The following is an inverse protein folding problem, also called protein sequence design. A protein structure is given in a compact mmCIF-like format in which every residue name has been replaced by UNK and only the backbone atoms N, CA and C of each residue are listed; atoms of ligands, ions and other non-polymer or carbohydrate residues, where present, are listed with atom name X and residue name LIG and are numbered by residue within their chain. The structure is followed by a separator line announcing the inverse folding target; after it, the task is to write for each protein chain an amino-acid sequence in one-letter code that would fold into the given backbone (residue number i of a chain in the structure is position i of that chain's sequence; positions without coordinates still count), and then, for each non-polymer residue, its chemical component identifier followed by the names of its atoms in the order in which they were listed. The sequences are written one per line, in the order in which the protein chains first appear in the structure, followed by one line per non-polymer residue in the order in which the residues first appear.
data_IF_445474864512
#
_entry.id   IF_445474864512
#
_cell.length_a   1.000
_cell.length_b   1.000
_cell.length_c   1.000
_cell.angle_alpha   90.00
_cell.angle_beta   90.00
_cell.angle_gamma   90.00
#
_symmetry.space_group_name_H-M   'P 1'
#
loop_
_entity.id
_entity.type
_entity.pdbx_description
1 polymer ?
#
# COMPACT_ATOMS: atom_id res chain seq x y z
N UNK A 1 7.17 12.22 -20.33
CA UNK A 1 7.59 12.12 -18.78
C UNK A 1 9.04 12.38 -18.89
N UNK A 2 9.19 13.35 -17.80
CA UNK A 2 10.83 13.19 -17.37
C UNK A 2 10.87 12.85 -16.28
N UNK A 3 11.66 12.01 -16.02
CA UNK A 3 12.49 11.40 -14.60
C UNK A 3 13.56 12.12 -13.89
N UNK A 4 13.63 12.72 -12.75
CA UNK A 4 14.46 12.99 -11.70
C UNK A 4 14.92 11.85 -11.06
N UNK A 5 16.09 11.62 -11.11
CA UNK A 5 17.13 10.71 -10.33
C UNK A 5 18.45 11.30 -9.96
N UNK A 6 18.45 11.29 -8.56
CA UNK A 6 19.61 11.92 -8.09
C UNK A 6 20.44 10.60 -6.77
N UNK A 7 19.60 9.48 -6.87
CA UNK A 7 20.61 8.37 -5.88
C UNK A 7 20.11 6.79 -6.77
N UNK A 8 20.94 6.29 -6.82
CA UNK A 8 20.54 4.43 -7.22
C UNK A 8 21.65 4.08 -6.15
N UNK A 9 20.95 3.23 -5.23
CA UNK A 9 21.68 2.04 -4.50
C UNK A 9 20.73 0.46 -4.71
N UNK A 10 21.32 -0.17 -4.26
CA UNK A 10 20.97 -1.93 -4.12
C UNK A 10 20.62 -2.30 -2.75
N UNK A 11 20.03 -2.40 -2.47
CA UNK A 11 19.60 -3.38 -1.09
C UNK A 11 19.85 -4.43 -0.60
N UNK A 12 21.27 -5.32 -0.37
CA UNK A 12 21.08 -6.59 -0.51
C UNK A 12 20.74 -6.92 1.39
N UNK A 13 19.78 -7.63 1.18
CA UNK A 13 19.25 -8.04 2.35
C UNK A 13 19.95 -9.43 2.80
N UNK A 14 20.06 -9.99 3.69
CA UNK A 14 20.58 -11.19 4.52
C UNK A 14 19.62 -11.56 5.48
N UNK A 15 18.78 -12.58 4.57
CA UNK A 15 17.57 -13.28 5.95
C UNK A 15 17.70 -14.90 5.87
N UNK A 16 16.75 -15.66 7.08
CA UNK A 16 17.12 -16.98 6.93
C UNK A 16 16.05 -17.63 5.70
N UNK A 17 16.15 -18.94 5.08
CA UNK A 17 15.51 -19.12 4.33
C UNK A 17 14.17 -19.49 4.62
N UNK A 18 12.94 -19.40 3.67
CA UNK A 18 11.54 -19.18 4.38
C UNK A 18 11.20 -18.30 5.11
N UNK A 19 12.09 -17.56 5.22
CA UNK A 19 11.66 -15.72 5.40
C UNK A 19 11.70 -15.26 3.84
N UNK A 20 10.54 -14.37 4.05
CA UNK A 20 10.10 -13.09 3.08
C UNK A 20 10.45 -12.00 3.68
N UNK A 21 10.45 -10.82 2.64
CA UNK A 21 10.98 -9.66 3.35
C UNK A 21 9.86 -8.91 2.78
N UNK A 22 8.98 -7.90 2.90
CA UNK A 22 8.40 -6.66 2.37
C UNK A 22 8.54 -5.49 3.29
N UNK A 23 8.61 -4.39 2.93
CA UNK A 23 8.77 -3.10 2.71
C UNK A 23 7.38 -2.17 3.48
N UNK A 24 7.39 -1.87 4.37
CA UNK A 24 6.39 -0.80 4.93
C UNK A 24 6.01 0.28 3.80
N UNK A 25 5.33 1.32 4.07
CA UNK A 25 4.82 2.71 3.58
C UNK A 25 5.87 3.52 4.05
N UNK A 26 6.75 3.38 5.16
CA UNK A 26 7.72 4.31 5.46
C UNK A 26 9.16 3.66 5.31
N UNK A 27 9.27 2.31 4.38
CA UNK A 27 10.70 1.64 4.63
C UNK A 27 11.37 1.30 5.29
N UNK A 28 10.32 0.66 6.35
CA UNK A 28 10.64 -0.52 7.06
C UNK A 28 10.71 -1.75 6.70
N UNK A 29 11.96 -2.72 7.10
CA UNK A 29 12.04 -4.33 6.62
C UNK A 29 11.06 -4.74 7.64
N UNK A 30 10.40 -5.50 7.18
CA UNK A 30 9.44 -6.30 8.35
C UNK A 30 9.91 -8.34 7.68
N UNK A 31 10.33 -9.14 8.70
CA UNK A 31 10.39 -10.41 7.88
C UNK A 31 8.89 -10.75 8.40
N UNK A 32 8.48 -11.85 7.30
CA UNK A 32 7.19 -12.45 7.51
C UNK A 32 7.36 -14.39 7.01
N UNK A 33 7.25 -14.73 7.93
CA UNK A 33 7.97 -16.32 8.68
C UNK A 33 6.76 -17.54 8.04
N UNK A 34 5.23 -16.75 8.61
CA UNK A 34 4.34 -18.06 8.91
C UNK A 34 2.99 -17.21 8.85
N UNK A 35 3.14 -16.48 7.90
CA UNK A 35 1.67 -15.80 7.02
C UNK A 35 0.39 -16.62 7.30
N UNK A 36 -0.74 -16.59 8.07
CA UNK A 36 -2.38 -16.93 7.85
C UNK A 36 -2.89 -16.53 6.98
N UNK A 37 -3.51 -17.49 6.29
CA UNK A 37 -4.66 -16.90 5.62
C UNK A 37 -6.11 -16.48 6.53
N UNK A 38 -6.71 -15.37 5.90
CA UNK A 38 -8.33 -15.16 6.45
C UNK A 38 -9.27 -16.69 6.40
N UNK A 39 -9.74 -16.71 7.74
CA UNK A 39 -10.77 -17.37 7.75
C UNK A 39 -12.14 -17.09 7.39
N UNK A 40 -12.48 -15.96 7.27
CA UNK A 40 -13.64 -15.35 6.45
C UNK A 40 -12.76 -13.96 5.69
N UNK A 41 -13.51 -13.99 3.96
CA UNK A 41 -13.32 -12.23 3.92
C UNK A 41 -14.88 -11.83 2.74
N UNK A 42 -15.20 -10.77 2.89
CA UNK A 42 -16.60 -10.47 2.73
C UNK A 42 -16.72 -8.78 2.03
N UNK A 43 -16.33 -8.72 0.70
CA UNK A 43 -17.12 -7.34 0.43
C UNK A 43 -18.19 -7.27 0.44
N UNK A 44 -18.36 -6.16 1.44
CA UNK A 44 -19.89 -6.05 2.16
C UNK A 44 -20.39 -7.11 2.71
N UNK A 45 -21.22 -7.65 1.83
CA UNK A 45 -21.93 -9.24 1.81
C UNK A 45 -21.64 -10.13 0.96
N UNK A 46 -20.73 -10.39 -0.11
CA UNK A 46 -19.95 -11.15 -0.62
C UNK A 46 -19.26 -11.60 -0.50
N UNK A 47 -19.03 -13.52 -0.33
CA UNK A 47 -17.82 -13.66 -0.41
C UNK A 47 -16.82 -13.70 -1.03
N UNK A 48 -15.82 -13.33 -0.66
CA UNK A 48 -14.49 -12.94 -1.89
C UNK A 48 -13.29 -13.45 -1.32
N UNK A 49 -13.69 -14.54 0.04
CA UNK A 49 -12.43 -15.65 0.42
C UNK A 49 -11.50 -16.26 -0.85
N UNK A 50 -12.09 -17.48 -1.59
CA UNK A 50 -11.32 -17.74 -2.41
C UNK A 50 -10.31 -16.64 -3.34
N UNK A 51 -10.85 -15.63 -3.78
CA UNK A 51 -10.04 -14.88 -4.23
C UNK A 51 -8.90 -13.76 -3.87
N UNK A 52 -8.88 -14.16 -2.47
CA UNK A 52 -7.23 -13.22 -1.74
C UNK A 52 -6.51 -13.95 -0.88
N UNK A 53 -6.65 -15.40 -1.18
CA UNK A 53 -5.87 -16.41 -0.26
C UNK A 53 -4.77 -16.73 -0.98
N UNK A 54 -4.37 -16.65 -2.38
CA UNK A 54 -3.27 -17.06 -3.40
C UNK A 54 -3.31 -15.89 -3.82
N UNK A 55 -1.73 -15.71 -4.21
CA UNK A 55 -1.31 -14.16 -4.91
C UNK A 55 -0.88 -14.78 -6.33
N UNK A 56 -1.15 -13.95 -7.52
CA UNK A 56 -0.93 -14.30 -8.85
C UNK A 56 -2.17 -15.07 -9.35
N UNK A 57 -2.62 -15.51 -8.72
CA UNK A 57 -3.45 -16.58 -9.55
C UNK A 57 -4.97 -16.04 -10.46
N UNK A 58 -4.59 -15.10 -10.78
CA UNK A 58 -5.46 -14.40 -11.56
C UNK A 58 -7.14 -13.60 -11.32
N UNK A 59 -7.21 -14.11 -9.95
CA UNK A 59 -8.35 -13.84 -9.31
C UNK A 59 -8.30 -12.24 -8.22
N UNK A 60 -9.15 -11.26 -8.77
CA UNK A 60 -8.85 -10.06 -7.94
C UNK A 60 -9.94 -9.52 -7.48
N UNK A 61 -10.03 -8.99 -6.44
CA UNK A 61 -11.41 -8.48 -5.85
C UNK A 61 -11.26 -6.80 -5.98
N UNK A 62 -12.17 -6.71 -6.97
CA UNK A 62 -12.31 -4.74 -7.43
C UNK A 62 -13.47 -4.58 -6.61
N UNK A 63 -13.02 -3.80 -5.41
CA UNK A 63 -14.08 -2.76 -4.57
C UNK A 63 -15.22 -1.90 -5.35
N UNK A 64 -16.08 -2.95 -5.92
CA UNK A 64 -17.25 -2.14 -6.84
C UNK A 64 -17.98 -2.64 -6.65
N UNK A 65 -19.14 -2.22 -5.40
CA UNK A 65 -20.22 -2.25 -4.63
C UNK A 65 -20.97 -0.50 -4.29
N UNK A 66 -21.90 -1.19 -5.49
CA UNK A 66 -22.91 0.02 -5.59
C UNK A 66 -23.84 0.65 -4.89
N UNK A 67 -24.47 -1.13 -3.75
CA UNK A 67 -25.77 -0.74 -3.04
C UNK A 67 -25.55 0.38 -2.05
N UNK A 68 -24.18 0.34 -1.45
CA UNK A 68 -23.51 1.65 -0.30
C UNK A 68 -23.88 3.02 -0.79
N UNK A 69 -24.84 3.84 -0.17
CA UNK A 69 -25.24 5.52 -0.48
C UNK A 69 -23.70 6.33 -0.48
N UNK A 70 -23.22 6.24 0.57
CA UNK A 70 -22.03 6.87 1.20
C UNK A 70 -20.47 6.42 0.21
N UNK A 71 -20.72 5.63 -1.19
CA UNK A 71 -19.81 5.52 -2.01
C UNK A 71 -18.32 4.90 -1.35
N UNK A 72 -18.40 3.83 0.46
CA UNK A 72 -17.69 3.68 0.33
C UNK A 72 -17.86 1.80 0.37
N UNK A 73 -16.41 1.47 0.26
CA UNK A 73 -16.64 -0.11 -0.32
C UNK A 73 -16.09 -0.49 0.83
N UNK A 74 -16.28 -2.05 1.22
CA UNK A 74 -15.53 -2.17 3.02
C UNK A 74 -14.98 -3.39 2.81
N UNK A 75 -14.23 -3.73 2.79
CA UNK A 75 -13.59 -5.34 2.71
C UNK A 75 -13.30 -5.64 4.17
N UNK A 76 -14.02 -6.87 4.82
CA UNK A 76 -14.32 -7.18 6.69
C UNK A 76 -13.23 -8.46 6.29
N UNK A 77 -12.56 -8.86 6.86
CA UNK A 77 -11.23 -9.77 7.05
C UNK A 77 -11.29 -10.45 8.40
N UNK A 78 -11.35 -11.77 8.64
CA UNK A 78 -10.97 -12.28 9.69
C UNK A 78 -10.08 -13.34 10.42
N UNK A 79 -9.38 -13.35 10.88
CA UNK A 79 -8.27 -13.87 11.16
C UNK A 79 -8.12 -14.97 12.79
N UNK A 80 -7.80 -16.24 12.32
CA UNK A 80 -7.22 -16.75 13.69
C UNK A 80 -5.81 -15.98 14.44
N UNK A 81 -6.70 -15.38 15.76
CA UNK A 81 -5.02 -14.53 16.43
C UNK A 81 -4.72 -15.59 17.93
N UNK A 82 -3.54 -16.06 18.02
CA UNK A 82 -2.76 -16.65 19.13
C UNK A 82 -3.45 -15.78 20.55
N UNK A 83 -3.98 -15.86 21.73
CA UNK A 83 -4.44 -15.10 22.63
C UNK A 83 -3.07 -14.02 22.97
N UNK A 84 -1.96 -14.61 22.86
CA UNK A 84 -1.10 -13.67 23.66
C UNK A 84 -0.36 -12.94 22.03
N UNK A 85 -0.85 -12.84 21.18
CA UNK A 85 -0.50 -11.69 20.39
C UNK A 85 -0.93 -10.23 20.16
N UNK A 86 -0.07 -9.67 20.98
CA UNK A 86 -0.43 -8.30 20.90
C UNK A 86 -0.04 -7.27 19.58
N UNK A 87 0.17 -7.96 18.09
CA UNK A 87 0.81 -7.47 17.54
C UNK A 87 0.32 -8.11 16.02
N UNK A 88 -0.16 -7.78 14.75
CA UNK A 88 -0.03 -8.11 13.90
C UNK A 88 0.48 -7.60 12.45
N UNK A 89 1.03 -8.02 11.44
CA UNK A 89 1.99 -7.87 10.09
C UNK A 89 0.48 -8.48 9.42
N UNK A 90 -0.38 -7.31 9.27
CA UNK A 90 -1.17 -7.84 7.56
C UNK A 90 -0.41 -7.62 6.49
N UNK A 91 -0.03 -8.47 5.57
CA UNK A 91 0.05 -8.60 4.27
C UNK A 91 -0.96 -8.21 3.39
N UNK A 92 -0.94 -7.24 2.79
CA UNK A 92 -1.63 -7.14 1.33
C UNK A 92 -0.38 -7.05 0.48
N UNK A 93 -1.68 -7.60 -1.09
CA UNK A 93 -0.81 -7.38 -2.17
C UNK A 93 -2.11 -6.40 -3.12
N UNK A 94 -1.67 -5.78 -3.42
CA UNK A 94 -2.79 -4.31 -4.08
C UNK A 94 -1.99 -3.58 -5.17
N UNK A 95 -3.01 -3.09 -5.63
CA UNK A 95 -2.81 -1.74 -6.41
C UNK A 95 -4.34 -0.73 -7.28
N UNK A 96 -3.83 0.46 -7.08
CA UNK A 96 -5.05 0.84 -7.91
C UNK A 96 -5.65 0.82 -8.88
N UNK A 97 -6.78 1.44 -9.28
CA UNK A 97 -7.52 0.85 -10.45
C UNK A 97 -7.00 1.23 -11.42
N UNK A 98 -7.21 1.34 -12.47
CA UNK A 98 -7.07 2.18 -13.96
C UNK A 98 -8.32 3.03 -13.83
N UNK A 99 -9.71 2.46 -13.07
CA UNK A 99 -10.83 3.36 -12.89
C UNK A 99 -10.64 5.06 -12.00
N UNK A 100 -9.66 5.17 -11.07
CA UNK A 100 -9.19 5.82 -10.22
C UNK A 100 -8.51 7.11 -11.09
N UNK A 101 -7.40 6.45 -12.04
CA UNK A 101 -6.69 7.33 -13.07
C UNK A 101 -7.85 7.52 -14.08
N UNK A 102 -8.70 7.30 -14.84
CA UNK A 102 -10.12 7.63 -15.70
C UNK A 102 -10.53 8.59 -14.90
N UNK A 103 -11.00 8.64 -13.51
CA UNK A 103 -11.70 9.56 -12.59
C UNK A 103 -10.35 11.16 -13.14
N UNK A 104 -9.44 10.53 -12.19
CA UNK A 104 -8.59 12.05 -12.38
C UNK A 104 -8.22 12.40 -14.26
N UNK A 105 -7.92 11.83 -15.27
CA UNK A 105 -8.04 12.31 -15.94
C UNK A 105 -9.53 13.12 -16.80
N UNK A 106 -10.55 12.92 -16.29
CA UNK A 106 -12.13 13.22 -16.68
C UNK A 106 -11.87 14.46 -15.66
N UNK A 107 -11.71 14.63 -14.41
CA UNK A 107 -11.15 15.66 -14.03
C UNK A 107 -10.33 16.77 -14.44
N UNK A 108 -9.64 16.52 -14.76
CA UNK A 108 -8.41 17.29 -15.53
C UNK A 108 -9.18 17.85 -16.82
N UNK A 109 -9.87 16.90 -17.76
CA UNK A 109 -10.37 17.42 -19.13
C UNK A 109 -11.82 18.47 -18.78
N UNK A 110 -12.38 18.32 -17.69
CA UNK A 110 -13.93 18.66 -17.71
C UNK A 110 -13.43 20.45 -16.80
N UNK A 111 -12.12 20.27 -16.10
CA UNK A 111 -11.20 21.67 -15.76
C UNK A 111 -10.83 22.42 -16.42
N UNK A 112 -10.55 22.34 -17.99
CA UNK A 112 -10.23 22.96 -19.03
C UNK A 112 -8.95 23.58 -18.72
N UNK A 113 -9.02 24.81 -19.53
CA UNK A 113 -8.47 25.84 -18.86
C UNK A 113 -8.13 26.45 -17.61
N UNK A 114 -8.74 26.25 -16.43
CA UNK A 114 -8.75 25.90 -15.17
C UNK A 114 -7.89 24.75 -14.18
N UNK A 115 -7.66 24.58 -15.62
CA UNK A 115 -7.00 23.05 -14.70
C UNK A 115 -5.09 23.45 -14.04
N UNK A 116 -4.47 24.06 -15.07
CA UNK A 116 -3.38 24.87 -14.43
C UNK A 116 -3.67 25.54 -13.00
N UNK A 117 -4.58 26.67 -13.07
CA UNK A 117 -5.13 27.50 -11.96
C UNK A 117 -5.06 26.74 -10.81
N UNK A 118 -5.91 24.94 -10.68
CA UNK A 118 -6.13 24.48 -9.41
C UNK A 118 -4.85 23.92 -9.18
N UNK A 119 -3.83 23.09 -10.69
CA UNK A 119 -2.83 22.49 -9.63
C UNK A 119 -2.13 23.90 -9.00
N UNK A 120 -2.06 24.70 -9.80
CA UNK A 120 -0.92 25.71 -8.61
C UNK A 120 -1.51 26.60 -7.48
N UNK A 121 -3.11 26.60 -7.17
CA UNK A 121 -3.56 26.94 -5.91
C UNK A 121 -3.29 25.42 -4.74
N UNK A 122 -3.35 24.07 -5.29
CA UNK A 122 -2.96 23.01 -4.59
C UNK A 122 -1.11 23.03 -4.01
N UNK A 123 -0.74 23.40 -4.96
CA UNK A 123 0.63 23.63 -4.62
C UNK A 123 1.14 24.34 -3.35
N UNK A 124 -0.02 25.10 -3.13
CA UNK A 124 0.49 26.32 -1.95
C UNK A 124 0.15 26.02 -0.68
N UNK A 125 -0.92 24.63 -0.83
CA UNK A 125 -1.69 24.00 0.29
C UNK A 125 -0.22 23.20 1.19
N UNK A 126 -0.30 23.30 2.59
CA UNK A 126 -0.02 22.32 3.43
C UNK A 126 -0.13 21.15 3.46
N UNK A 127 0.59 20.03 2.81
CA UNK A 127 0.52 18.63 3.19
C UNK A 127 -0.36 18.05 3.70
N UNK A 128 -0.89 18.51 5.49
CA UNK A 128 -1.92 18.15 6.17
C UNK A 128 -3.30 18.16 5.23
N UNK A 129 -3.04 19.45 4.81
CA UNK A 129 -4.75 20.41 3.74
C UNK A 129 -4.84 19.20 2.69
N UNK A 130 -3.83 18.82 1.97
CA UNK A 130 -3.74 18.35 1.08
C UNK A 130 -4.22 16.73 1.20
N UNK A 131 -3.23 16.08 2.53
CA UNK A 131 -4.17 14.60 3.07
C UNK A 131 -5.56 15.04 3.45
N UNK A 132 -6.23 15.74 4.15
CA UNK A 132 -7.64 15.86 4.39
C UNK A 132 -8.22 16.16 3.36
N UNK A 133 -7.86 16.45 2.02
CA UNK A 133 -8.93 16.34 0.81
C UNK A 133 -8.84 15.41 0.53
N UNK A 134 -7.73 14.90 0.02
CA UNK A 134 -7.51 13.05 -0.31
C UNK A 134 -8.37 12.12 0.18
N UNK A 135 -8.51 12.34 1.66
CA UNK A 135 -9.10 11.21 2.68
C UNK A 135 -10.39 11.31 2.24
N UNK A 136 -10.74 13.07 2.29
CA UNK A 136 -12.54 13.67 1.92
C UNK A 136 -12.66 12.93 0.56
N UNK A 137 -12.20 12.31 -0.29
CA UNK A 137 -12.29 12.13 -1.58
C UNK A 137 -12.90 9.96 -1.53
N UNK A 138 -12.48 9.30 -0.53
CA UNK A 138 -11.62 8.31 0.07
C UNK A 138 -10.57 7.18 -0.73
N UNK A 139 -9.76 7.83 -1.00
CA UNK A 139 -8.65 7.59 -1.99
C UNK A 139 -7.65 6.28 -1.32
N UNK A 140 -7.80 6.71 -0.60
CA UNK A 140 -7.01 5.91 0.27
C UNK A 140 -7.62 4.34 0.73
N UNK A 141 -7.03 3.56 0.89
CA UNK A 141 -7.36 2.45 1.76
C UNK A 141 -6.83 2.20 2.92
N UNK A 142 -8.01 2.47 3.82
CA UNK A 142 -8.30 2.78 5.09
C UNK A 142 -8.31 1.63 5.65
N UNK A 143 -7.02 0.95 6.92
CA UNK A 143 -7.31 -0.10 7.65
C UNK A 143 -7.46 0.29 8.74
N UNK A 144 -8.87 -0.54 9.09
CA UNK A 144 -9.35 -0.50 10.85
C UNK A 144 -9.63 -1.90 11.73
N UNK A 145 -9.06 -1.59 12.64
CA UNK A 145 -9.30 -2.82 14.11
C UNK A 145 -10.58 -3.10 14.75
N UNK A 146 -10.93 -4.03 14.48
CA UNK A 146 -12.48 -3.88 15.61
C UNK A 146 -11.61 -4.58 16.68
N UNK A 147 -12.00 -3.72 17.90
CA UNK A 147 -11.73 -4.24 19.26
C UNK A 147 -13.26 -4.22 20.05
N UNK A 148 -13.37 -4.15 21.65
CA UNK A 148 -14.60 -3.86 22.15
C UNK A 148 -15.10 -2.64 22.27
N UNK A 149 -14.50 -2.03 22.06
CA UNK A 149 -14.64 0.07 21.97
C UNK A 149 -15.08 0.28 20.64
N UNK A 150 -15.31 -0.37 19.45
CA UNK A 150 -15.41 -0.52 18.20
C UNK A 150 -14.72 -0.48 17.12
N UNK A 151 -14.78 -0.08 16.15
CA UNK A 151 -13.25 -0.19 15.02
C UNK A 151 -12.55 0.98 15.13
N UNK A 152 -11.40 1.13 15.44
CA UNK A 152 -10.68 2.34 15.14
C UNK A 152 -9.75 1.81 14.07
N UNK A 153 -9.21 3.06 13.57
CA UNK A 153 -8.31 2.83 12.24
C UNK A 153 -7.15 3.10 12.78
N UNK A 154 -6.00 2.45 11.84
CA UNK A 154 -4.94 2.17 12.18
C UNK A 154 -3.98 2.73 11.33
N UNK A 155 -4.55 2.03 9.72
CA UNK A 155 -3.71 2.86 8.91
C UNK A 155 -3.98 3.19 7.95
N UNK A 156 -3.64 3.97 6.59
CA UNK A 156 -4.14 4.58 5.40
C UNK A 156 -3.56 4.36 4.41
N UNK A 157 -3.39 3.39 3.55
CA UNK A 157 -2.24 3.26 2.58
C UNK A 157 -2.71 4.38 1.34
N UNK A 158 -1.69 5.00 0.87
CA UNK A 158 -1.74 6.06 0.18
C UNK A 158 -1.71 5.42 -1.27
N UNK A 159 -1.87 6.54 -2.77
CA UNK A 159 -1.64 5.51 -3.78
C UNK A 159 -0.58 4.98 -4.21
N UNK A 160 -0.64 4.07 -4.80
CA UNK A 160 0.55 2.80 -4.87
C UNK A 160 0.96 3.02 -7.20
N UNK A 161 -0.34 3.69 -7.79
CA UNK A 161 -0.70 3.29 -9.10
C UNK A 161 -0.90 2.35 -9.92
N UNK A 162 -1.77 1.95 -10.92
CA UNK A 162 -2.46 0.83 -11.46
C UNK A 162 -1.39 0.18 -12.05
N UNK A 163 -0.08 0.46 -12.67
CA UNK A 163 0.81 -0.19 -13.19
C UNK A 163 0.97 -1.92 -12.72
N UNK A 164 1.31 -2.07 -11.81
CA UNK A 164 1.57 -3.10 -11.23
C UNK A 164 1.00 -3.28 -9.69
N UNK A 165 1.01 -4.48 -8.99
CA UNK A 165 0.58 -5.06 -7.90
C UNK A 165 1.30 -4.65 -6.83
N UNK A 166 1.99 -4.11 -5.84
CA UNK A 166 2.74 -3.96 -4.70
C UNK A 166 2.42 -4.80 -3.95
N UNK A 167 3.32 -5.38 -2.68
CA UNK A 167 2.90 -5.86 -1.83
C UNK A 167 3.51 -5.27 -0.54
N UNK A 168 2.78 -4.78 0.51
CA UNK A 168 3.09 -4.23 1.57
C UNK A 168 2.88 -4.52 2.99
N UNK A 169 3.47 -4.34 3.75
CA UNK A 169 2.51 -4.82 5.44
C UNK A 169 2.21 -3.43 6.24
N UNK A 170 1.35 -4.06 6.69
CA UNK A 170 0.63 -2.63 7.61
C UNK A 170 1.09 -3.34 9.26
N UNK A 171 1.61 -2.88 10.26
CA UNK A 171 1.92 -3.41 11.83
C UNK A 171 0.44 -2.98 12.51
N UNK A 172 -0.43 -4.21 12.96
CA UNK A 172 -1.54 -3.95 13.30
C UNK A 172 -1.63 -4.14 15.21
N UNK A 173 -1.89 -2.99 16.06
CA UNK A 173 -1.66 -2.94 17.01
C UNK A 173 -3.13 -3.77 17.38
N UNK A 174 -3.15 -4.93 18.28
CA UNK A 174 -3.91 -5.92 18.69
C UNK A 174 -4.10 -5.78 20.52
N UNK A 175 -3.62 -4.66 21.33
CA UNK A 175 -3.11 -5.02 22.79
C UNK A 175 -4.61 -5.17 23.22
N UNK A 176 -5.78 -4.52 22.54
CA UNK A 176 -7.08 -4.72 22.55
C UNK A 176 -8.02 -5.32 22.15
N UNK A 177 -7.58 -6.76 21.49
CA UNK A 177 -8.75 -7.28 20.91
C UNK A 177 -8.28 -8.51 21.52
N UNK A 178 -9.17 -8.97 22.46
CA UNK A 178 -8.95 -10.08 23.81
C UNK A 178 -9.66 -11.21 23.23
N UNK A 179 -9.98 -11.57 22.02
CA UNK A 179 -10.79 -12.47 20.97
C UNK A 179 -9.80 -13.79 20.94
N UNK A 180 -9.80 -14.85 20.27
CA UNK A 180 -8.96 -15.68 19.56
C UNK A 180 -9.37 -15.29 18.16
N UNK A 181 -9.62 -14.38 17.61
CA UNK A 181 -9.97 -13.78 16.38
C UNK A 181 -9.98 -12.55 16.22
N UNK A 182 -9.54 -12.15 14.87
CA UNK A 182 -9.45 -10.69 14.87
C UNK A 182 -9.97 -9.94 14.05
N UNK A 183 -11.10 -8.98 13.25
CA UNK A 183 -11.73 -8.34 12.76
C UNK A 183 -10.83 -7.26 11.89
N UNK A 184 -10.48 -7.39 10.70
CA UNK A 184 -10.02 -5.97 10.37
C UNK A 184 -10.89 -5.88 8.94
N UNK A 185 -10.88 -4.37 8.77
CA UNK A 185 -11.95 -3.62 7.84
C UNK A 185 -10.82 -2.80 6.86
N UNK A 186 -11.07 -3.18 5.82
CA UNK A 186 -10.32 -2.39 4.53
C UNK A 186 -11.39 -1.31 3.81
N UNK A 187 -11.62 -0.43 3.76
CA UNK A 187 -12.27 0.68 2.86
C UNK A 187 -11.93 1.48 2.41
N UNK A 188 -11.82 2.07 0.97
CA UNK A 188 -11.92 2.59 0.12
C UNK A 188 -13.13 3.40 -0.48
N UNK A 189 -13.01 4.30 -1.47
CA UNK A 189 -14.12 4.73 -2.67
C UNK A 189 -14.43 3.40 -3.62
N UNK A 190 -15.42 3.42 -4.20
CA UNK A 190 -15.65 2.54 -5.37
C UNK A 190 -15.15 2.35 -6.31
N UNK A 191 -14.17 1.42 -6.63
CA UNK A 191 -13.50 0.84 -7.73
C UNK A 191 -11.72 1.53 -7.39
N UNK A 192 -11.35 2.08 -6.86
CA UNK A 192 -10.24 2.85 -6.42
C UNK A 192 -8.93 1.66 -5.74
N UNK A 193 -9.33 0.34 -5.58
CA UNK A 193 -8.43 -0.44 -5.20
C UNK A 193 -8.78 -1.88 -5.95
N UNK A 194 -7.67 -2.65 -6.57
CA UNK A 194 -7.41 -4.00 -6.64
C UNK A 194 -7.29 -4.92 -5.61
N UNK A 195 -7.86 -5.64 -4.93
CA UNK A 195 -6.75 -6.40 -3.80
C UNK A 195 -7.09 -7.78 -4.44
N UNK A 196 -5.39 -8.70 -4.60
CA UNK A 196 -5.10 -9.48 -4.75
C UNK A 196 -4.92 -10.83 -3.56
N UNK A 197 -4.42 -9.98 -3.05
CA UNK A 197 -4.15 -10.97 -1.61
C UNK A 197 -3.86 -10.37 -0.07
N UNK A 198 -4.35 -11.23 0.71
CA UNK A 198 -4.55 -10.70 2.28
C UNK A 198 -3.97 -11.81 2.91
N UNK A 199 -3.14 -11.97 3.96
CA UNK A 199 -2.43 -12.22 5.24
C UNK A 199 -1.94 -11.27 6.73
N UNK A 200 -2.15 -12.60 7.37
CA UNK A 200 -1.28 -11.78 8.87
C UNK A 200 -0.38 -12.85 8.95
N UNK A 201 0.38 -12.26 9.34
CA UNK A 201 1.69 -13.17 9.57
C UNK A 201 1.82 -12.40 11.28
N UNK A 202 2.07 -13.33 12.84
CA UNK A 202 1.96 -13.02 14.30
C UNK A 202 3.61 -13.21 14.69
N UNK A 203 4.49 -13.61 13.81
CA UNK A 203 5.70 -13.99 14.13
C UNK A 203 6.32 -12.49 14.55
N UNK A 204 7.64 -12.45 15.65
CA UNK A 204 8.22 -11.62 15.65
C UNK A 204 9.19 -11.42 14.32
N UNK A 205 10.20 -9.96 14.35
CA UNK A 205 10.83 -9.52 13.20
C UNK A 205 12.11 -10.24 13.09
N UNK A 206 12.92 -11.39 12.35
CA UNK A 206 13.78 -11.85 12.61
C UNK A 206 15.41 -10.65 12.51
N UNK A 207 16.49 -10.89 13.26
CA UNK A 207 17.55 -10.22 12.59
C UNK A 207 17.95 -10.49 10.94
N UNK A 208 18.11 -8.97 10.33
CA UNK A 208 18.67 -9.10 8.77
C UNK A 208 19.59 -8.38 9.00
N UNK A 209 20.78 -8.94 8.00
CA UNK A 209 21.91 -7.88 7.47
C UNK A 209 20.99 -7.20 6.56
N UNK A 210 21.62 -6.41 6.54
CA UNK A 210 21.31 -4.87 4.98
C UNK A 210 22.43 -4.77 4.59
N UNK A 211 23.25 -4.88 3.33
CA UNK A 211 24.48 -3.93 2.67
C UNK A 211 23.79 -3.45 1.65
N UNK A 212 24.44 -2.02 1.69
CA UNK A 212 23.92 -1.05 1.22
C UNK A 212 25.20 -0.80 -0.46
N UNK A 213 24.83 -1.16 -1.73
CA UNK A 213 25.56 -0.96 -2.40
C UNK A 213 25.70 0.21 -3.56
N UNK A 214 26.63 0.75 -3.86
CA UNK A 214 26.54 1.64 -4.95
C UNK A 214 26.70 1.21 -6.38
N UNK A 215 26.08 1.67 -7.34
CA UNK A 215 26.59 1.36 -8.74
C UNK A 215 27.98 1.53 -8.64
N UNK A 216 28.51 0.33 -9.30
CA UNK A 216 29.78 0.48 -10.08
C UNK A 216 29.85 1.15 -11.11
N UNK A 217 28.94 1.33 -12.04
CA UNK A 217 28.78 1.64 -13.42
C UNK A 217 27.54 2.58 -13.68
N UNK A 218 27.07 3.38 -13.77
CA UNK A 218 25.98 4.18 -14.67
C UNK A 218 26.15 4.53 -15.45
N UNK A 219 25.80 4.28 -16.84
CA UNK A 219 25.94 5.00 -18.08
C UNK A 219 24.28 5.20 -18.72
N UNK A 220 24.59 6.84 -19.21
CA UNK A 220 22.97 7.42 -19.73
C UNK A 220 22.89 6.46 -21.52
N UNK A 221 21.77 7.15 -21.71
CA UNK A 221 21.61 6.37 -23.23
C UNK A 221 22.74 7.05 -24.50
N UNK A 222 23.19 8.34 -23.82
CA UNK A 222 24.59 8.70 -24.93
C UNK A 222 25.73 8.05 -24.37
N UNK A 223 26.02 7.04 -24.12
CA UNK A 223 27.02 6.36 -23.53
C UNK A 223 28.04 7.06 -22.30
N UNK A 224 27.32 8.29 -21.49
CA UNK A 224 27.93 9.02 -20.61
C UNK A 224 28.39 8.47 -19.59
N UNK A 225 29.17 8.22 -18.80
CA UNK A 225 28.99 7.78 -17.62
C UNK A 225 28.72 8.98 -16.21
N UNK A 226 27.21 8.82 -15.86
CA UNK A 226 26.76 9.42 -14.98
C UNK A 226 26.68 8.80 -13.48
N UNK A 227 27.62 7.59 -13.33
CA UNK A 227 27.55 7.10 -11.75
C UNK A 227 28.02 8.29 -10.54
N UNK A 228 28.53 9.61 -11.20
CA UNK A 228 28.75 10.47 -9.78
C UNK A 228 27.60 11.22 -9.78
N UNK A 229 26.17 11.41 -10.67
CA UNK A 229 24.72 12.34 -10.42
C UNK A 229 23.89 10.85 -9.67
N UNK A 230 24.39 9.87 -9.39
CA UNK A 230 23.22 8.77 -9.09
C UNK A 230 23.80 8.17 -7.39
N UNK A 231 25.36 8.55 -7.35
CA UNK A 231 25.89 7.96 -6.02
C UNK A 231 25.30 8.36 -4.83
N UNK A 232 25.13 9.94 -4.70
CA UNK A 232 24.65 10.69 -3.75
C UNK A 232 23.49 11.43 -3.89
N UNK A 233 22.34 11.59 -2.70
CA UNK A 233 21.42 12.68 -2.33
C UNK A 233 21.79 14.03 -1.99
N UNK A 234 22.45 15.01 -3.20
CA UNK A 234 22.79 16.09 -3.00
C UNK A 234 21.72 16.71 -4.34
N UNK A 235 20.43 16.81 -4.26
CA UNK A 235 19.90 17.56 -5.56
C UNK A 235 20.40 17.42 -7.05
N UNK A 236 21.26 17.27 -7.09
CA UNK A 236 21.89 17.44 -8.82
C UNK A 236 21.15 16.02 -9.27
N UNK A 237 20.23 16.35 -10.29
CA UNK A 237 19.16 14.97 -10.54
C UNK A 237 20.05 14.64 -12.00
N UNK A 238 19.98 13.63 -12.46
CA UNK A 238 19.78 12.94 -13.73
C UNK A 238 18.50 13.26 -14.02
N UNK A 239 18.74 13.98 -15.23
CA UNK A 239 17.40 14.16 -16.11
C UNK A 239 16.98 13.54 -17.28
N UNK A 240 16.21 12.50 -16.98
CA UNK A 240 15.99 11.56 -18.39
C UNK A 240 14.33 12.20 -19.23
#
# INVERSE_FOLDING_TARGET
EKQYTDLAKLWVIHHKKNTKIIVDEKGNLHTISEPQQPVSAMLNHRDIRSAIIAANDQQIVYMEDTTRKDALNEITLRFKKPLHAKQGKLILRMKNSYFLDLLYGELAMNMGNYYSSFVNQQKKKSATELLKWVNKQNVPLTIGVNSPAGWKNQAALTTVGPLAFRESVVMLDLLNVYSNEVEIKLSSGFMFWEIDYAAIDYSDNELIEVELLNPESAIDESNIDVRAAVTKEDGNYLTQ
#
